data_IF_978591827445
#
_entry.id   IF_978591827445
#
_cell.length_a   1.000
_cell.length_b   1.000
_cell.length_c   1.000
_cell.angle_alpha   90.00
_cell.angle_beta   90.00
_cell.angle_gamma   90.00
#
_symmetry.space_group_name_H-M   'P 1'
#
loop_
_entity.id
_entity.type
_entity.pdbx_description
1 polymer ?
#
# COMPACT_ATOMS: atom_id res chain seq x y z
N UNK A 1 -25.55 -21.44 -25.33
CA UNK A 1 -26.34 -21.71 -24.06
C UNK A 1 -24.93 -21.74 -23.30
N UNK A 2 -24.46 -20.95 -22.15
CA UNK A 2 -23.61 -21.15 -21.80
C UNK A 2 -23.63 -22.37 -20.38
N UNK A 3 -23.12 -23.20 -20.55
CA UNK A 3 -22.94 -24.21 -18.92
C UNK A 3 -22.75 -23.53 -17.73
N UNK A 4 -23.81 -23.63 -16.85
CA UNK A 4 -23.72 -23.50 -15.88
C UNK A 4 -22.79 -23.66 -14.80
N UNK A 5 -22.07 -22.71 -14.49
CA UNK A 5 -20.92 -23.12 -13.98
C UNK A 5 -20.92 -23.65 -12.37
N UNK A 6 -20.65 -25.36 -12.17
CA UNK A 6 -20.63 -25.40 -11.16
C UNK A 6 -19.93 -25.15 -9.95
N UNK A 7 -18.95 -24.81 -10.14
CA UNK A 7 -17.89 -24.12 -9.13
C UNK A 7 -17.66 -22.89 -9.25
N UNK A 8 -17.24 -21.99 -8.27
CA UNK A 8 -16.41 -20.68 -8.62
C UNK A 8 -14.88 -20.88 -8.18
N UNK A 9 -14.37 -19.85 -9.46
CA UNK A 9 -13.02 -20.20 -9.14
C UNK A 9 -12.65 -19.30 -7.43
N UNK A 10 -11.56 -20.14 -7.05
CA UNK A 10 -10.89 -20.00 -5.65
C UNK A 10 -10.38 -18.71 -5.39
N UNK A 11 -9.76 -17.67 -6.64
CA UNK A 11 -9.36 -16.47 -6.81
C UNK A 11 -10.40 -15.57 -6.24
N UNK A 12 -11.68 -15.93 -6.93
CA UNK A 12 -12.61 -14.38 -6.85
C UNK A 12 -13.67 -14.90 -5.59
N UNK A 13 -13.13 -16.18 -5.24
CA UNK A 13 -14.34 -16.76 -3.90
C UNK A 13 -13.47 -15.88 -3.08
N UNK A 14 -12.18 -15.90 -2.86
CA UNK A 14 -11.10 -15.15 -1.94
C UNK A 14 -11.26 -13.63 -2.09
N UNK A 15 -11.31 -12.68 -3.10
CA UNK A 15 -11.58 -11.43 -3.43
C UNK A 15 -12.56 -11.75 -2.64
N UNK A 16 -14.06 -12.24 -2.83
CA UNK A 16 -15.00 -12.03 -2.65
C UNK A 16 -15.29 -12.26 -0.69
N UNK A 17 -14.45 -12.65 -0.11
CA UNK A 17 -14.45 -13.15 1.17
C UNK A 17 -13.40 -11.81 1.80
N UNK A 18 -12.54 -11.37 0.88
CA UNK A 18 -11.95 -9.81 1.32
C UNK A 18 -12.80 -8.79 1.52
N UNK A 19 -13.76 -8.81 0.41
CA UNK A 19 -14.59 -7.64 0.33
C UNK A 19 -15.83 -7.24 1.72
N UNK A 20 -16.17 -8.78 2.01
CA UNK A 20 -16.24 -8.90 3.55
C UNK A 20 -16.04 -8.02 4.90
N UNK A 21 -14.66 -7.85 4.42
CA UNK A 21 -13.54 -7.36 5.29
C UNK A 21 -13.90 -5.51 5.28
N UNK A 22 -13.99 -5.18 3.82
CA UNK A 22 -14.19 -3.93 3.44
C UNK A 22 -15.71 -3.32 3.71
N UNK A 23 -16.47 -4.74 4.11
CA UNK A 23 -18.21 -4.39 4.63
C UNK A 23 -18.26 -4.17 6.04
N UNK A 24 -16.95 -4.66 6.80
CA UNK A 24 -16.62 -4.53 8.19
C UNK A 24 -16.19 -3.06 8.45
N UNK A 25 -15.37 -2.65 7.27
CA UNK A 25 -15.02 -1.17 7.46
C UNK A 25 -16.21 0.05 7.43
N UNK A 26 -16.93 -0.91 6.48
CA UNK A 26 -18.18 0.38 6.34
C UNK A 26 -19.17 0.89 6.78
N UNK A 27 -19.40 -0.80 8.02
CA UNK A 27 -20.64 -0.88 9.36
C UNK A 27 -20.31 0.22 9.77
N UNK A 28 -21.51 1.09 10.00
CA UNK A 28 -21.83 1.73 11.15
C UNK A 28 -21.90 1.96 12.58
N UNK A 29 -21.92 0.40 12.49
CA UNK A 29 -22.49 -0.03 14.05
C UNK A 29 -20.94 -0.35 14.27
N UNK A 30 -20.08 -0.90 13.62
CA UNK A 30 -18.66 -0.74 14.28
C UNK A 30 -18.18 0.36 14.48
N UNK A 31 -17.36 0.71 15.71
CA UNK A 31 -16.21 1.87 16.30
C UNK A 31 -15.34 2.20 15.04
N UNK A 32 -15.59 3.51 14.80
CA UNK A 32 -14.75 4.46 14.19
C UNK A 32 -13.41 3.70 13.97
N UNK A 33 -12.86 3.79 14.91
CA UNK A 33 -11.24 3.37 15.24
C UNK A 33 -11.56 1.35 14.33
N UNK A 34 -11.85 0.83 14.99
CA UNK A 34 -12.10 -0.55 14.60
C UNK A 34 -12.50 -0.63 12.74
N UNK A 35 -13.11 0.18 12.20
CA UNK A 35 -13.26 0.46 10.72
C UNK A 35 -11.89 1.08 9.80
N UNK A 36 -11.43 1.42 10.76
CA UNK A 36 -10.11 2.08 10.02
C UNK A 36 -9.20 0.49 10.44
N UNK A 37 -8.89 0.17 11.25
CA UNK A 37 -8.42 -1.31 11.72
C UNK A 37 -8.90 -1.90 10.59
N UNK A 38 -10.48 -2.12 10.13
CA UNK A 38 -10.23 -3.17 9.34
C UNK A 38 -10.08 -2.83 7.72
N UNK A 39 -9.97 -1.26 7.31
CA UNK A 39 -8.80 -0.83 6.45
C UNK A 39 -7.71 -1.57 6.09
N UNK A 40 -6.83 -1.34 7.26
CA UNK A 40 -5.47 -2.04 7.41
C UNK A 40 -5.44 -3.50 7.26
N UNK A 41 -6.40 -4.32 7.49
CA UNK A 41 -6.83 -5.66 7.33
C UNK A 41 -6.94 -6.33 5.45
N UNK A 42 -7.75 -5.23 5.35
CA UNK A 42 -7.74 -5.22 3.85
C UNK A 42 -6.94 -5.52 3.63
N UNK A 43 -6.22 -4.31 2.95
CA UNK A 43 -4.82 -3.45 2.52
C UNK A 43 -4.12 -4.94 2.93
N UNK A 44 -3.71 -5.48 4.22
CA UNK A 44 -2.96 -6.29 4.22
C UNK A 44 -3.21 -7.86 3.61
N UNK A 45 -4.19 -8.47 3.67
CA UNK A 45 -4.72 -9.03 2.78
C UNK A 45 -4.72 -9.61 1.80
N UNK A 46 -5.01 -7.95 0.69
CA UNK A 46 -5.13 -8.12 -0.42
C UNK A 46 -2.99 -8.23 -1.03
N UNK A 47 -2.50 -7.28 -0.26
CA UNK A 47 -0.90 -7.32 -0.02
C UNK A 47 -0.45 -8.98 -0.44
N UNK A 48 -1.10 -9.93 0.86
CA UNK A 48 -1.14 -11.60 0.51
C UNK A 48 -1.23 -12.44 -0.47
N UNK A 49 -2.38 -11.54 -0.99
CA UNK A 49 -3.18 -12.39 -2.04
C UNK A 49 -2.83 -12.18 -3.65
N UNK A 50 -1.67 -11.05 -3.40
CA UNK A 50 -0.89 -10.80 -4.35
C UNK A 50 0.28 -11.42 -4.52
N UNK A 51 1.25 -11.57 -3.47
CA UNK A 51 1.85 -12.63 -3.10
C UNK A 51 2.01 -13.92 -3.31
N UNK A 52 1.05 -14.28 -2.93
CA UNK A 52 1.30 -15.60 -2.54
C UNK A 52 0.30 -16.38 -3.70
N UNK A 53 -0.98 -15.98 -3.93
CA UNK A 53 -2.02 -16.73 -4.32
C UNK A 53 -2.05 -15.97 -6.37
N UNK A 54 -1.81 -14.70 -6.38
CA UNK A 54 -1.68 -14.53 -7.61
C UNK A 54 -0.34 -14.74 -8.49
N UNK A 55 0.71 -14.92 -7.34
CA UNK A 55 1.96 -15.10 -7.87
C UNK A 55 1.62 -16.65 -8.87
N UNK A 56 0.68 -17.83 -7.85
CA UNK A 56 0.76 -19.46 -7.91
C UNK A 56 -0.23 -19.36 -9.05
N UNK A 57 -1.14 -18.29 -9.06
CA UNK A 57 -1.89 -18.63 -11.04
C UNK A 57 -1.45 -18.20 -11.88
N UNK A 58 -0.84 -16.98 -11.68
CA UNK A 58 0.53 -16.47 -13.23
C UNK A 58 1.11 -17.63 -13.75
N UNK A 59 1.97 -18.60 -12.41
CA UNK A 59 2.63 -19.85 -12.63
C UNK A 59 1.76 -20.95 -13.68
N UNK A 60 0.63 -20.79 -12.95
CA UNK A 60 0.05 -22.25 -13.48
C UNK A 60 -0.63 -21.51 -15.05
N UNK A 61 -0.77 -20.49 -15.55
CA UNK A 61 -0.97 -20.09 -16.46
C UNK A 61 0.02 -19.73 -17.54
N UNK A 62 1.14 -19.31 -17.14
CA UNK A 62 2.58 -19.98 -17.89
C UNK A 62 2.48 -21.47 -18.45
N UNK A 63 2.11 -22.24 -17.49
CA UNK A 63 2.62 -23.77 -17.86
C UNK A 63 1.41 -24.31 -18.63
N UNK A 64 -0.03 -23.57 -18.53
CA UNK A 64 -1.10 -24.01 -19.51
C UNK A 64 -1.11 -23.04 -20.79
N UNK A 65 -0.55 -22.06 -20.88
CA UNK A 65 -0.17 -22.01 -21.90
C UNK A 65 0.95 -21.96 -23.42
N UNK A 66 2.33 -22.86 -22.31
CA UNK A 66 3.25 -23.61 -22.91
C UNK A 66 2.58 -25.01 -23.22
N UNK A 67 1.49 -25.50 -23.08
CA UNK A 67 0.28 -26.73 -23.16
C UNK A 67 -0.79 -26.43 -24.60
N UNK A 68 -0.85 -24.97 -24.61
CA UNK A 68 -1.96 -24.90 -25.56
C UNK A 68 -3.37 -24.69 -24.91
N UNK A 69 -3.50 -24.66 -24.18
CA UNK A 69 -4.37 -23.73 -23.38
C UNK A 69 -4.97 -22.51 -23.11
N UNK A 70 -5.56 -21.53 -23.67
CA UNK A 70 -5.31 -20.30 -23.51
C UNK A 70 -6.39 -18.97 -22.92
N UNK A 71 -7.66 -19.29 -23.37
CA UNK A 71 -8.73 -18.54 -23.27
C UNK A 71 -9.39 -18.54 -22.06
N UNK A 72 -9.66 -19.69 -21.13
CA UNK A 72 -10.39 -19.23 -19.64
C UNK A 72 -9.34 -18.84 -18.82
N UNK A 73 -7.95 -18.92 -18.92
CA UNK A 73 -6.64 -18.06 -17.88
C UNK A 73 -6.50 -16.46 -17.89
N UNK A 74 -7.03 -16.37 -19.19
CA UNK A 74 -7.02 -15.07 -19.46
C UNK A 74 -7.94 -13.83 -19.05
N UNK A 75 -9.27 -14.86 -19.21
CA UNK A 75 -10.33 -14.48 -18.83
C UNK A 75 -10.59 -14.57 -16.91
N UNK A 76 -10.03 -15.26 -16.38
CA UNK A 76 -9.67 -15.43 -15.75
C UNK A 76 -8.86 -14.34 -14.25
N UNK A 77 -7.88 -13.86 -15.55
CA UNK A 77 -7.20 -13.11 -14.78
C UNK A 77 -7.64 -11.48 -15.37
N UNK A 78 -8.71 -11.07 -16.22
CA UNK A 78 -9.21 -9.89 -16.51
C UNK A 78 -10.52 -9.96 -15.08
N UNK A 79 -10.84 -11.08 -15.28
CA UNK A 79 -12.22 -11.04 -14.05
C UNK A 79 -11.42 -10.31 -12.36
N UNK A 80 -10.31 -10.88 -12.43
CA UNK A 80 -9.86 -10.70 -10.98
C UNK A 80 -9.56 -9.00 -11.01
N UNK A 81 -9.19 -8.88 -11.64
CA UNK A 81 -8.67 -7.34 -12.27
C UNK A 81 -9.69 -6.23 -11.80
N UNK A 82 -10.69 -6.58 -12.73
CA UNK A 82 -11.85 -5.42 -12.58
C UNK A 82 -12.63 -5.95 -11.50
N UNK A 83 -12.29 -7.12 -10.12
CA UNK A 83 -12.82 -6.69 -9.78
C UNK A 83 -12.11 -5.95 -7.99
N UNK A 84 -10.82 -6.58 -8.37
CA UNK A 84 -10.14 -5.60 -7.33
C UNK A 84 -9.78 -3.93 -7.59
N UNK A 85 -10.20 -3.66 -9.34
CA UNK A 85 -10.13 -2.13 -9.28
C UNK A 85 -11.64 -1.71 -8.85
N UNK A 86 -12.53 -2.51 -8.83
CA UNK A 86 -13.49 -1.80 -8.32
C UNK A 86 -13.30 -1.87 -6.85
N UNK A 87 -12.92 -2.66 -6.19
CA UNK A 87 -12.85 -2.85 -4.42
C UNK A 87 -12.18 -1.67 -4.24
N UNK A 88 -10.92 -1.51 -5.01
CA UNK A 88 -9.96 -0.20 -4.50
C UNK A 88 -10.84 0.95 -4.92
N UNK A 89 -11.91 0.91 -5.68
CA UNK A 89 -12.37 2.69 -5.69
C UNK A 89 -13.46 2.54 -4.26
N UNK A 90 -14.07 1.14 -4.15
CA UNK A 90 -14.79 1.45 -2.82
C UNK A 90 -13.76 1.91 -1.70
N UNK A 91 -12.82 1.41 -1.82
CA UNK A 91 -11.65 1.59 -0.44
C UNK A 91 -11.18 2.77 -0.42
N UNK A 92 -10.70 3.61 -1.51
CA UNK A 92 -10.95 5.07 -1.45
C UNK A 92 -11.82 5.74 -1.17
N UNK A 93 -13.32 5.81 -1.59
CA UNK A 93 -14.20 6.36 -1.64
C UNK A 93 -14.79 6.37 0.53
N UNK A 94 -14.86 4.75 0.73
CA UNK A 94 -14.84 4.31 2.66
C UNK A 94 -13.29 5.32 3.37
N UNK A 95 -11.96 5.17 3.12
CA UNK A 95 -11.45 6.11 3.45
C UNK A 95 -11.09 7.35 3.83
N UNK A 96 -11.88 7.75 2.44
CA UNK A 96 -12.00 9.63 2.56
C UNK A 96 -13.41 9.68 3.27
N UNK A 97 -14.42 8.90 3.65
CA UNK A 97 -15.61 9.18 4.75
C UNK A 97 -14.70 9.16 6.28
N UNK A 98 -13.99 7.92 6.25
CA UNK A 98 -13.46 7.83 7.35
C UNK A 98 -12.65 8.79 8.25
N UNK A 99 -11.78 9.23 7.27
CA UNK A 99 -11.03 10.67 7.59
C UNK A 99 -11.88 11.95 7.91
N UNK A 100 -13.17 12.21 7.29
CA UNK A 100 -13.80 13.05 7.60
C UNK A 100 -14.72 12.99 8.69
N UNK A 101 -15.00 11.42 9.19
CA UNK A 101 -15.66 11.12 10.25
C UNK A 101 -14.63 11.37 11.14
N UNK A 102 -13.63 10.89 11.19
CA UNK A 102 -12.40 11.33 12.23
C UNK A 102 -12.32 12.59 12.52
N UNK A 103 -12.56 13.50 11.86
CA UNK A 103 -12.26 14.77 11.87
C UNK A 103 -13.11 15.87 12.64
N UNK A 104 -14.72 14.95 12.28
CA UNK A 104 -16.04 15.28 13.32
C UNK A 104 -15.76 15.07 14.76
N UNK A 105 -14.78 13.55 14.93
CA UNK A 105 -14.05 13.12 16.29
C UNK A 105 -13.33 14.00 16.91
N UNK A 106 -12.90 15.20 16.58
CA UNK A 106 -11.25 15.88 16.32
C UNK A 106 -10.07 14.84 16.34
N UNK A 107 -9.91 14.18 15.45
CA UNK A 107 -9.04 13.74 15.07
C UNK A 107 -8.70 13.88 13.46
N UNK A 108 -7.09 14.10 13.41
CA UNK A 108 -6.69 15.12 12.09
C UNK A 108 -5.86 13.94 11.60
N UNK A 109 -6.24 13.75 10.51
CA UNK A 109 -4.95 12.94 10.04
C UNK A 109 -4.20 13.91 8.73
N UNK A 110 -3.78 14.64 8.98
CA UNK A 110 -2.79 15.93 8.52
C UNK A 110 -1.15 15.68 7.43
N UNK A 111 -1.51 16.37 6.43
CA UNK A 111 -0.05 16.10 5.41
C UNK A 111 0.97 17.57 5.59
N UNK A 112 2.26 17.31 5.01
CA UNK A 112 3.15 18.49 5.31
C UNK A 112 2.58 19.67 4.83
N UNK A 113 1.26 20.27 4.14
CA UNK A 113 1.29 21.48 3.63
C UNK A 113 0.32 21.65 4.89
N UNK A 114 -0.55 21.37 5.78
CA UNK A 114 -1.34 21.23 6.42
C UNK A 114 -1.16 22.18 7.63
N UNK A 115 0.46 21.67 8.10
CA UNK A 115 1.16 21.86 9.23
C UNK A 115 1.50 23.54 10.11
N UNK A 116 0.99 23.91 10.92
CA UNK A 116 1.06 24.84 11.89
C UNK A 116 3.01 25.11 11.82
N UNK A 117 3.45 26.58 11.98
CA UNK A 117 4.69 26.85 11.82
C UNK A 117 4.90 26.12 13.36
N UNK A 118 4.32 26.17 14.38
CA UNK A 118 4.97 25.57 15.51
C UNK A 118 5.50 24.10 14.97
N UNK A 119 4.10 23.53 14.58
CA UNK A 119 4.12 21.44 13.88
C UNK A 119 5.19 21.69 13.00
N UNK A 120 5.60 22.52 12.33
CA UNK A 120 7.18 22.59 11.14
C UNK A 120 8.31 22.33 12.34
N UNK A 121 8.22 23.27 12.83
CA UNK A 121 9.81 23.27 13.70
C UNK A 121 9.69 22.01 15.15
N UNK A 122 8.85 22.21 15.30
CA UNK A 122 8.67 20.81 16.17
C UNK A 122 8.76 19.08 15.51
N UNK A 123 8.84 19.07 14.38
CA UNK A 123 8.82 18.01 13.06
C UNK A 123 10.04 18.11 12.67
N UNK A 124 11.11 19.33 12.41
CA UNK A 124 12.35 19.33 11.66
C UNK A 124 12.97 18.82 12.98
N UNK A 125 13.07 18.94 14.53
CA UNK A 125 13.34 18.96 15.52
C UNK A 125 13.61 17.30 15.68
N UNK A 126 11.95 16.15 15.82
CA UNK A 126 11.76 15.40 16.07
C UNK A 126 12.20 14.62 14.55
N UNK A 127 12.63 15.14 13.09
CA UNK A 127 13.20 14.22 12.02
C UNK A 127 14.82 14.22 12.46
N UNK A 128 15.35 15.01 13.25
CA UNK A 128 17.05 15.04 13.26
C UNK A 128 17.42 14.33 14.12
N UNK A 129 16.67 14.48 15.18
CA UNK A 129 16.75 13.58 16.63
C UNK A 129 16.86 12.01 16.68
N UNK A 130 15.52 11.67 15.97
CA UNK A 130 15.00 10.51 15.85
C UNK A 130 14.86 9.94 14.78
N UNK A 131 14.05 10.33 13.38
CA UNK A 131 14.29 10.12 12.09
C UNK A 131 15.29 9.32 11.58
N UNK A 132 16.46 10.68 11.31
CA UNK A 132 17.33 11.03 10.65
C UNK A 132 17.74 9.39 10.47
N UNK A 133 18.54 8.99 11.58
CA UNK A 133 19.33 8.16 11.95
C UNK A 133 19.13 6.50 11.15
N UNK A 134 17.35 6.96 10.92
CA UNK A 134 16.85 5.75 10.72
C UNK A 134 16.44 5.85 9.01
N UNK A 135 17.16 6.94 7.99
CA UNK A 135 16.59 7.34 6.81
C UNK A 135 17.81 6.97 6.05
N UNK A 136 18.79 6.39 5.03
CA UNK A 136 19.38 6.58 4.83
C UNK A 136 19.17 7.01 2.80
N UNK A 137 19.68 7.86 2.43
CA UNK A 137 19.69 8.38 1.13
C UNK A 137 20.46 7.31 0.09
N UNK A 138 19.60 6.56 -1.33
CA UNK A 138 20.81 6.17 -1.67
C UNK A 138 20.88 6.86 -3.30
N UNK A 139 22.01 6.69 -3.71
CA UNK A 139 22.35 7.52 -4.65
C UNK A 139 22.10 6.58 -5.94
N UNK A 140 21.29 6.68 -6.76
CA UNK A 140 21.32 5.96 -8.29
C UNK A 140 22.26 6.69 -9.14
N UNK A 141 23.50 5.54 -9.36
CA UNK A 141 24.19 5.81 -10.73
C UNK A 141 23.85 4.80 -11.75
N UNK A 142 24.53 4.47 -12.50
CA UNK A 142 24.80 3.87 -13.58
C UNK A 142 25.14 2.45 -13.37
N UNK A 143 26.31 2.56 -12.21
CA UNK A 143 26.61 1.41 -11.21
C UNK A 143 26.02 0.63 -10.20
N UNK A 144 24.81 1.37 -9.84
CA UNK A 144 24.06 1.00 -8.63
C UNK A 144 22.78 -0.04 -9.08
N UNK A 145 23.39 -1.35 -8.41
CA UNK A 145 22.23 -2.64 -8.35
C UNK A 145 21.29 -2.21 -7.71
N UNK A 146 20.21 -1.50 -8.35
CA UNK A 146 18.50 -1.82 -7.42
C UNK A 146 18.11 -3.14 -6.60
N UNK A 147 18.48 -3.82 -7.84
CA UNK A 147 18.10 -5.59 -7.27
C UNK A 147 18.03 -5.22 -5.75
N UNK A 148 19.39 -5.54 -5.57
CA UNK A 148 20.01 -5.70 -4.14
C UNK A 148 19.08 -5.02 -3.19
N UNK A 149 18.82 -3.45 -3.35
CA UNK A 149 18.50 -2.55 -2.69
C UNK A 149 17.16 -2.29 -2.00
N UNK A 150 16.69 -2.79 -3.12
CA UNK A 150 14.71 -2.96 -3.27
C UNK A 150 14.43 -4.27 -2.60
N UNK A 151 13.94 -3.78 -1.55
CA UNK A 151 13.17 -4.93 -0.57
C UNK A 151 11.52 -5.10 -0.99
N UNK A 152 10.71 -5.84 -1.43
CA UNK A 152 9.51 -6.12 -2.30
C UNK A 152 8.51 -4.66 -1.79
N UNK A 153 8.54 -5.00 -0.02
CA UNK A 153 7.55 -4.51 0.71
C UNK A 153 8.01 -2.99 0.86
N UNK A 154 8.90 -2.57 1.22
CA UNK A 154 9.20 -1.33 1.77
C UNK A 154 8.82 -0.04 0.73
N UNK A 155 8.18 1.08 1.27
CA UNK A 155 7.81 2.33 0.39
C UNK A 155 8.99 3.11 0.32
N UNK A 156 9.37 3.62 -0.39
CA UNK A 156 10.39 4.27 -1.41
C UNK A 156 9.84 5.72 -2.21
N UNK A 157 10.60 6.83 -1.26
CA UNK A 157 10.44 8.14 -2.17
C UNK A 157 11.22 8.07 -2.60
N UNK A 158 11.36 8.35 -3.88
CA UNK A 158 11.93 8.84 -4.87
C UNK A 158 12.04 10.40 -5.42
N UNK A 159 13.02 11.22 -5.46
CA UNK A 159 13.64 12.73 -5.15
C UNK A 159 14.08 12.83 -7.02
N UNK A 160 13.67 13.62 -7.23
CA UNK A 160 14.39 14.34 -8.33
C UNK A 160 14.82 15.28 -7.85
N UNK A 161 16.69 15.42 -8.18
CA UNK A 161 17.27 16.41 -7.65
C UNK A 161 17.55 17.09 -9.18
N UNK A 162 17.36 18.41 -9.63
CA UNK A 162 17.77 19.66 -10.35
C UNK A 162 18.97 19.84 -9.44
N UNK A 163 20.57 20.07 -10.61
CA UNK A 163 21.29 20.62 -10.37
C UNK A 163 21.12 22.13 -11.08
N UNK A 164 21.04 23.27 -10.92
CA UNK A 164 21.18 24.40 -11.39
C UNK A 164 22.83 24.28 -12.02
N UNK A 165 23.17 23.95 -12.91
CA UNK A 165 24.77 24.34 -12.99
C UNK A 165 25.08 25.25 -14.32
N UNK A 166 26.10 26.32 -14.18
CA UNK A 166 26.04 27.50 -14.39
C UNK A 166 26.57 26.96 -16.31
N UNK A 167 26.04 25.57 -16.73
CA UNK A 167 26.72 25.67 -18.33
C UNK A 167 25.08 24.62 -18.70
N UNK A 168 24.74 25.19 -19.90
CA UNK A 168 23.51 24.18 -20.42
C UNK A 168 23.30 23.06 -20.31
N UNK A 169 23.99 22.21 -19.52
CA UNK A 169 23.07 20.48 -19.24
C UNK A 169 22.75 20.76 -18.04
N UNK A 170 21.17 20.71 -17.81
CA UNK A 170 20.49 20.25 -17.12
C UNK A 170 20.80 18.73 -16.19
N UNK A 171 21.83 18.41 -15.70
CA UNK A 171 21.63 17.19 -15.36
C UNK A 171 21.14 16.92 -14.26
N UNK A 172 20.33 15.60 -14.19
CA UNK A 172 19.21 14.95 -13.56
C UNK A 172 19.68 14.24 -12.68
N UNK A 173 19.82 14.28 -11.67
CA UNK A 173 20.41 12.71 -10.30
C UNK A 173 18.64 12.58 -9.62
N UNK A 174 18.72 11.27 -9.65
CA UNK A 174 17.74 10.55 -8.76
C UNK A 174 18.18 9.68 -7.43
N UNK A 175 17.04 10.21 -6.58
CA UNK A 175 17.66 9.83 -4.92
C UNK A 175 16.40 9.08 -4.22
N UNK A 176 16.06 7.84 -4.97
CA UNK A 176 15.69 7.18 -3.50
C UNK A 176 15.64 7.03 -2.14
N UNK A 177 14.85 6.97 -1.18
CA UNK A 177 14.69 7.43 0.55
C UNK A 177 14.04 6.29 0.33
N UNK A 178 14.43 4.97 1.47
CA UNK A 178 14.61 4.10 2.10
C UNK A 178 14.23 4.25 3.83
N UNK A 179 12.62 4.04 3.76
CA UNK A 179 12.66 4.34 5.10
C UNK A 179 12.49 2.51 5.97
N UNK A 180 13.17 3.02 6.81
CA UNK A 180 13.12 1.71 8.19
C UNK A 180 11.69 1.69 8.94
N UNK A 181 10.62 1.29 8.35
CA UNK A 181 9.19 1.64 8.95
C UNK A 181 9.46 0.46 10.25
N UNK A 182 10.01 -0.57 10.56
CA UNK A 182 9.92 -1.28 11.81
C UNK A 182 10.73 -0.17 12.76
N UNK A 183 11.71 0.45 12.57
CA UNK A 183 12.32 1.02 13.05
C UNK A 183 11.96 2.40 13.51
N UNK A 184 10.96 3.10 12.75
CA UNK A 184 10.44 4.54 12.64
C UNK A 184 8.91 4.44 13.44
N UNK A 185 8.27 3.45 13.19
CA UNK A 185 7.72 3.32 14.15
C UNK A 185 7.18 2.99 15.82
N UNK A 186 7.18 3.86 16.37
CA UNK A 186 6.95 3.72 17.87
C UNK A 186 5.47 3.60 17.80
N UNK A 187 4.62 2.63 17.61
CA UNK A 187 3.23 2.26 18.08
C UNK A 187 3.54 1.85 19.20
N UNK A 188 3.21 2.45 20.19
CA UNK A 188 2.78 2.62 21.50
C UNK A 188 2.16 1.18 21.63
N UNK A 189 2.33 0.31 21.67
CA UNK A 189 1.56 -1.35 22.50
C UNK A 189 1.46 -0.26 24.10
N UNK A 190 0.16 -0.13 24.28
CA UNK A 190 0.41 -0.33 25.43
C UNK A 190 -0.40 -0.94 26.27
N UNK A 191 0.84 -1.81 26.83
CA UNK A 191 0.84 -3.20 27.61
C UNK A 191 -0.08 -2.34 29.07
N UNK A 192 -1.04 -3.40 28.81
CA UNK A 192 -1.96 -2.93 30.02
C UNK A 192 -1.45 -2.54 31.56
N UNK A 193 -1.72 -1.05 31.96
CA UNK A 193 -1.73 -0.99 32.85
C UNK A 193 -2.55 -1.76 34.29
N UNK A 194 -2.04 -2.35 35.18
CA UNK A 194 -2.59 -2.93 36.05
C UNK A 194 -3.63 -2.69 37.11
N UNK A 195 -4.79 -3.40 36.96
CA UNK A 195 -5.58 -3.16 37.99
C UNK A 195 -5.65 -5.01 38.74
#
# INVERSE_FOLDING_TARGET
MGQEKLYIEKELSWLAFNERVLQEAADKSNPLIERMRFLGIYSNNLDEFYKVRFAELKRRIIISEEQGSNSHSRHLLGKIQSRVLKADQEFDGLYNELLLEMARNQIFLINERQLSVNQQSWLRHYFKHYLRQHITPILINRETDLVQFLKMITPIWQWRLSAATLSTMRCWRYRPIKFHVSLICRRRRHAGASR
#
